data_IF_523196981140
#
_entry.id   IF_523196981140
#
_cell.length_a   1.000
_cell.length_b   1.000
_cell.length_c   1.000
_cell.angle_alpha   90.00
_cell.angle_beta   90.00
_cell.angle_gamma   90.00
#
_symmetry.space_group_name_H-M   'P 1'
#
loop_
_entity.id
_entity.type
_entity.pdbx_description
1 polymer ?
#
# COMPACT_ATOMS: atom_id res chain seq x y z
N UNK A 1 41.03 2.33 6.55
CA UNK A 1 41.71 3.67 5.74
C UNK A 1 41.13 3.20 3.75
N UNK A 2 40.53 4.01 3.64
CA UNK A 2 40.30 4.16 1.46
C UNK A 2 41.11 4.14 0.76
N UNK A 3 41.75 2.96 0.62
CA UNK A 3 43.09 3.23 -0.51
C UNK A 3 42.12 3.26 -1.91
N UNK A 4 42.26 4.53 -1.95
CA UNK A 4 41.73 5.37 -3.64
C UNK A 4 43.07 4.69 -4.25
N UNK A 5 43.24 3.58 -4.60
CA UNK A 5 44.39 3.37 -5.89
C UNK A 5 44.53 2.79 -6.73
N UNK A 6 44.61 3.13 -7.63
CA UNK A 6 44.58 2.34 -9.53
C UNK A 6 45.41 1.08 -9.54
N UNK A 7 44.69 0.18 -8.38
CA UNK A 7 45.50 -1.56 -8.22
C UNK A 7 44.16 -2.10 -9.13
N UNK A 8 44.78 -3.18 -9.35
CA UNK A 8 44.45 -4.61 -10.24
C UNK A 8 43.67 -4.88 -9.18
N UNK A 9 42.13 -5.58 -9.06
CA UNK A 9 41.62 -6.27 -8.37
C UNK A 9 41.46 -8.04 -8.70
N UNK A 10 42.26 -8.85 -7.59
CA UNK A 10 42.15 -10.28 -7.79
C UNK A 10 40.75 -10.81 -7.49
N UNK A 11 40.16 -12.50 -7.75
CA UNK A 11 39.26 -13.02 -7.22
C UNK A 11 39.64 -13.12 -5.96
N UNK A 12 38.63 -13.49 -5.01
CA UNK A 12 38.40 -13.11 -3.62
C UNK A 12 38.64 -11.93 -2.83
N UNK A 13 39.19 -11.29 -3.53
CA UNK A 13 39.51 -8.98 -3.29
C UNK A 13 37.99 -8.85 -2.29
N UNK A 14 38.05 -8.61 -1.06
CA UNK A 14 37.22 -7.94 -0.52
C UNK A 14 36.72 -6.52 -0.84
N UNK A 15 35.22 -6.19 -0.92
CA UNK A 15 34.68 -4.75 -2.02
C UNK A 15 33.70 -4.38 -1.19
N UNK A 16 33.29 -3.51 -0.81
CA UNK A 16 31.96 -3.18 -0.59
C UNK A 16 31.14 -1.89 -1.19
N UNK A 17 30.01 -1.74 -1.18
CA UNK A 17 29.19 -0.61 -1.74
C UNK A 17 28.26 -0.18 -0.83
N UNK A 18 27.72 1.10 -0.67
CA UNK A 18 27.10 1.98 -0.11
C UNK A 18 26.02 1.88 -0.46
N UNK A 19 25.61 1.18 -2.07
CA UNK A 19 24.39 0.94 -2.72
C UNK A 19 23.62 0.24 -2.40
N UNK A 20 22.31 0.28 -2.22
CA UNK A 20 21.14 -0.79 -2.01
C UNK A 20 21.39 -1.52 -0.84
N UNK A 21 21.94 -0.80 0.19
CA UNK A 21 22.26 -1.95 1.62
C UNK A 21 22.90 -2.92 0.95
N UNK A 22 23.68 -3.25 0.08
CA UNK A 22 24.42 -4.51 -0.41
C UNK A 22 25.68 -4.39 1.13
N UNK A 23 26.38 -3.78 1.10
CA UNK A 23 27.44 -3.80 2.10
C UNK A 23 28.46 -4.89 1.33
N UNK A 24 29.66 -5.26 2.24
CA UNK A 24 30.28 -6.32 2.00
C UNK A 24 29.96 -7.80 1.08
N UNK A 25 31.06 -7.81 0.19
CA UNK A 25 31.28 -8.81 -0.85
C UNK A 25 32.56 -9.46 -1.29
N UNK A 26 32.82 -10.65 -2.17
CA UNK A 26 33.94 -10.67 -2.50
C UNK A 26 34.18 -10.90 -3.99
N UNK A 27 34.81 -10.43 -4.55
CA UNK A 27 34.96 -10.43 -6.10
C UNK A 27 35.23 -11.66 -6.44
N UNK A 28 34.08 -12.61 -7.48
CA UNK A 28 34.73 -13.84 -7.77
C UNK A 28 34.88 -14.63 -9.34
N UNK A 29 34.55 -13.30 -10.12
CA UNK A 29 35.20 -13.42 -10.90
C UNK A 29 35.75 -12.22 -11.87
N UNK A 30 36.48 -12.17 -12.73
CA UNK A 30 36.93 -10.87 -13.06
C UNK A 30 37.41 -11.00 -14.70
N UNK A 31 36.53 -10.25 -15.68
CA UNK A 31 36.86 -10.61 -16.77
C UNK A 31 37.23 -9.73 -17.48
N UNK A 32 37.79 -9.75 -18.76
CA UNK A 32 38.58 -8.88 -19.37
C UNK A 32 39.89 -8.40 -18.81
N UNK A 33 40.56 -7.45 -19.27
CA UNK A 33 42.41 -6.92 -19.39
C UNK A 33 42.10 -5.62 -18.07
N UNK A 34 42.37 -5.97 -16.72
CA UNK A 34 42.09 -4.48 -16.10
C UNK A 34 42.98 -3.61 -16.32
N UNK A 35 42.73 -2.02 -16.11
CA UNK A 35 43.41 -0.65 -16.52
C UNK A 35 42.95 0.25 -15.77
N UNK A 36 42.83 0.04 -14.39
CA UNK A 36 42.78 0.68 -13.12
C UNK A 36 42.93 2.25 -13.15
N UNK A 37 44.14 2.68 -13.99
CA UNK A 37 44.64 3.73 -14.46
C UNK A 37 43.98 4.52 -15.06
N UNK A 38 43.31 4.04 -16.14
CA UNK A 38 42.52 4.29 -17.22
C UNK A 38 40.92 4.93 -16.67
N UNK A 39 40.78 4.64 -15.16
CA UNK A 39 39.67 5.08 -14.92
C UNK A 39 39.38 6.74 -14.07
N UNK A 40 38.17 7.33 -14.96
CA UNK A 40 37.99 8.85 -14.33
C UNK A 40 36.22 9.14 -14.35
N UNK A 41 36.47 10.16 -13.77
CA UNK A 41 34.65 10.59 -13.20
C UNK A 41 34.55 11.71 -14.27
N UNK A 42 33.83 12.05 -14.67
CA UNK A 42 33.27 13.72 -14.94
C UNK A 42 31.95 14.29 -13.68
N UNK A 43 32.09 15.54 -13.84
CA UNK A 43 30.92 16.30 -13.68
C UNK A 43 29.67 15.64 -13.90
N UNK A 44 28.72 15.40 -12.84
CA UNK A 44 27.80 15.12 -13.21
C UNK A 44 27.37 13.65 -12.55
N UNK A 45 28.65 12.58 -12.13
CA UNK A 45 28.40 10.76 -12.03
C UNK A 45 28.84 9.89 -13.07
N UNK A 46 29.22 11.05 -13.83
CA UNK A 46 29.50 9.76 -15.45
C UNK A 46 31.06 9.29 -15.20
N UNK A 47 31.19 8.06 -14.70
CA UNK A 47 32.42 7.42 -14.85
C UNK A 47 32.60 6.75 -16.19
N UNK A 48 34.31 6.50 -16.89
CA UNK A 48 34.77 6.22 -17.56
C UNK A 48 36.17 5.49 -17.70
N UNK A 49 36.33 4.58 -18.47
CA UNK A 49 38.09 3.87 -18.68
C UNK A 49 37.95 2.99 -18.22
N UNK A 50 39.01 2.12 -17.95
CA UNK A 50 38.94 0.74 -17.51
C UNK A 50 38.18 -0.56 -18.71
N UNK A 51 38.96 -1.38 -18.54
CA UNK A 51 39.16 -2.74 -19.29
C UNK A 51 38.63 -4.02 -19.20
N UNK A 52 37.88 -3.86 -17.98
CA UNK A 52 37.54 -5.18 -17.28
C UNK A 52 36.17 -5.03 -16.52
N UNK A 53 35.37 -6.46 -16.30
CA UNK A 53 34.19 -6.43 -15.25
C UNK A 53 34.42 -7.45 -14.56
N UNK A 54 33.59 -7.51 -13.33
CA UNK A 54 33.83 -8.19 -12.01
C UNK A 54 32.26 -8.33 -11.69
N UNK A 55 32.26 -9.65 -11.70
CA UNK A 55 31.33 -10.78 -10.60
C UNK A 55 31.57 -10.39 -9.44
N UNK A 56 30.20 -9.99 -8.13
CA UNK A 56 30.44 -10.16 -6.92
C UNK A 56 29.55 -10.49 -6.39
N UNK A 57 29.91 -11.50 -5.25
CA UNK A 57 28.79 -12.19 -4.12
C UNK A 57 28.92 -11.17 -3.05
N UNK A 58 27.82 -11.02 -2.72
CA UNK A 58 27.38 -9.88 -1.59
C UNK A 58 27.57 -11.17 -0.25
N UNK A 59 28.14 -10.24 1.48
CA UNK A 59 27.70 -11.64 2.14
C UNK A 59 26.17 -11.46 3.01
N UNK A 60 25.71 -10.11 2.62
CA UNK A 60 24.79 -10.23 2.71
C UNK A 60 23.48 -10.71 1.83
N UNK A 61 23.71 -11.45 0.82
CA UNK A 61 22.92 -11.97 -0.74
C UNK A 61 22.54 -11.25 -1.17
N UNK A 62 23.01 -11.64 -2.62
CA UNK A 62 22.65 -11.58 -4.20
C UNK A 62 24.06 -11.17 -4.95
N UNK A 63 24.15 -11.20 -6.02
CA UNK A 63 25.11 -11.14 -7.11
C UNK A 63 25.02 -9.74 -8.05
N UNK A 64 25.89 -9.31 -8.01
CA UNK A 64 26.01 -8.31 -8.87
C UNK A 64 27.03 -8.96 -10.34
N UNK A 65 26.44 -9.11 -11.37
CA UNK A 65 27.57 -9.87 -12.50
C UNK A 65 27.96 -8.45 -13.73
N UNK A 66 28.90 -8.67 -14.10
CA UNK A 66 29.78 -7.63 -14.95
C UNK A 66 29.29 -6.32 -14.58
N UNK A 67 30.15 -6.11 -13.31
CA UNK A 67 29.95 -4.66 -12.77
C UNK A 67 31.50 -3.96 -13.68
N UNK A 68 31.17 -2.73 -14.18
CA UNK A 68 32.57 -2.06 -14.90
C UNK A 68 33.58 -1.69 -13.39
N UNK A 69 34.51 -2.05 -14.32
CA UNK A 69 35.91 -1.35 -13.46
C UNK A 69 35.64 0.03 -13.37
N UNK A 70 35.03 1.27 -14.16
CA UNK A 70 35.03 2.52 -13.79
C UNK A 70 34.41 3.02 -12.38
N UNK A 71 33.11 1.51 -12.55
CA UNK A 71 32.02 1.77 -11.16
C UNK A 71 32.98 1.03 -10.08
N UNK A 72 33.50 0.12 -10.00
CA UNK A 72 34.04 -0.87 -8.75
C UNK A 72 35.06 0.49 -8.40
N UNK A 73 35.87 1.15 -9.61
CA UNK A 73 37.03 2.08 -8.64
C UNK A 73 36.01 3.58 -8.22
N UNK A 74 35.22 3.66 -8.51
CA UNK A 74 33.86 4.89 -8.15
C UNK A 74 33.75 5.55 -6.65
N UNK A 75 33.34 6.02 -6.28
CA UNK A 75 33.32 6.92 -5.23
C UNK A 75 32.45 6.13 -4.30
N UNK A 76 31.76 5.21 -4.72
CA UNK A 76 30.71 4.67 -3.93
C UNK A 76 30.77 2.92 -3.33
N UNK A 77 31.96 2.65 -4.18
CA UNK A 77 32.60 1.63 -3.99
C UNK A 77 33.93 1.95 -3.11
N UNK A 78 34.09 0.84 -2.30
CA UNK A 78 35.44 0.65 -1.37
C UNK A 78 36.17 -0.67 -1.21
N UNK A 79 37.25 -0.66 -2.04
CA UNK A 79 38.43 -2.21 -2.22
C UNK A 79 38.92 -2.18 -1.07
N UNK A 80 38.97 -3.59 -0.26
CA UNK A 80 39.84 -3.48 0.78
C UNK A 80 41.13 -4.51 0.56
N UNK A 81 42.12 -4.49 1.47
CA UNK A 81 43.24 -5.24 0.78
C UNK A 81 42.92 -6.52 1.41
N UNK A 82 41.85 -7.05 2.01
CA UNK A 82 41.52 -8.69 2.57
C UNK A 82 41.17 -9.42 1.20
N UNK A 83 41.89 -10.40 1.00
CA UNK A 83 41.26 -11.47 -0.12
C UNK A 83 40.95 -12.78 0.88
N UNK A 84 39.84 -13.39 0.30
CA UNK A 84 39.46 -14.60 1.13
C UNK A 84 39.87 -15.70 0.86
N UNK A 85 39.92 -16.67 1.04
CA UNK A 85 40.18 -18.01 0.51
C UNK A 85 39.45 -18.56 -0.63
N UNK A 86 39.73 -19.72 -1.41
CA UNK A 86 38.80 -20.37 -2.32
C UNK A 86 37.85 -20.85 -2.05
N UNK A 87 37.40 -21.55 -0.24
CA UNK A 87 36.29 -22.29 0.17
C UNK A 87 35.74 -20.98 0.80
N UNK A 88 36.15 -19.73 1.57
CA UNK A 88 35.50 -18.77 1.65
C UNK A 88 34.47 -17.81 0.84
N UNK A 89 35.93 -17.96 -0.49
CA UNK A 89 34.94 -17.14 -1.92
C UNK A 89 33.68 -18.25 -2.33
N UNK A 90 33.88 -19.15 -2.00
CA UNK A 90 32.88 -20.11 -3.03
C UNK A 90 32.00 -20.72 -1.81
N UNK A 91 31.86 -20.65 -0.48
CA UNK A 91 31.16 -20.17 0.64
C UNK A 91 29.83 -19.18 0.26
N UNK A 92 30.52 -17.71 0.32
CA UNK A 92 29.52 -16.52 -0.15
C UNK A 92 29.30 -16.14 -1.38
N UNK A 93 29.43 -17.01 -2.85
CA UNK A 93 28.86 -17.41 -3.76
C UNK A 93 27.74 -18.43 -3.58
N UNK A 94 28.10 -19.25 -3.14
CA UNK A 94 26.67 -20.34 -2.91
C UNK A 94 25.19 -19.26 -1.98
N UNK A 95 26.31 -19.26 -0.74
CA UNK A 95 24.86 -18.62 -0.39
C UNK A 95 24.24 -16.92 -1.01
N UNK A 96 25.06 -16.16 -1.78
CA UNK A 96 24.64 -15.14 -2.49
C UNK A 96 23.33 -16.01 -3.81
N UNK A 97 23.93 -16.81 -4.06
CA UNK A 97 23.32 -17.46 -5.42
C UNK A 97 21.90 -18.29 -5.10
N UNK A 98 21.88 -19.16 -3.37
CA UNK A 98 21.29 -19.61 -2.91
C UNK A 98 19.52 -18.61 -2.40
N UNK A 99 20.21 -17.43 -1.97
CA UNK A 99 19.14 -16.28 -2.12
C UNK A 99 18.74 -15.31 -2.82
N UNK A 100 19.17 -15.48 -4.34
CA UNK A 100 18.89 -14.94 -5.66
C UNK A 100 17.98 -16.17 -6.05
N UNK A 101 17.83 -17.77 -5.42
CA UNK A 101 17.00 -18.08 -6.24
C UNK A 101 16.10 -18.39 -5.25
N UNK A 102 16.17 -18.64 -3.92
CA UNK A 102 14.92 -17.93 -3.15
C UNK A 102 14.17 -17.07 -3.49
N UNK A 103 14.62 -15.63 -3.90
CA UNK A 103 14.00 -14.07 -4.23
C UNK A 103 13.26 -14.66 -5.44
N UNK A 104 13.94 -15.54 -6.96
CA UNK A 104 13.18 -15.45 -7.49
C UNK A 104 11.36 -16.41 -7.37
N UNK A 105 12.65 -17.45 -6.95
CA UNK A 105 11.34 -18.65 -6.67
C UNK A 105 10.19 -18.04 -5.95
N UNK A 106 10.34 -17.05 -5.08
CA UNK A 106 9.37 -16.54 -4.12
C UNK A 106 8.39 -15.31 -5.40
N UNK A 107 9.19 -14.58 -5.80
CA UNK A 107 8.63 -14.04 -7.04
C UNK A 107 7.34 -14.42 -8.46
N UNK A 108 8.14 -15.62 -8.39
CA UNK A 108 7.14 -16.47 -9.61
C UNK A 108 6.48 -17.51 -8.49
N UNK A 109 6.25 -18.04 -7.97
CA UNK A 109 5.42 -18.60 -7.27
C UNK A 109 3.90 -17.11 -6.79
N UNK A 110 4.59 -16.18 -6.14
CA UNK A 110 3.70 -14.81 -6.22
C UNK A 110 3.07 -14.36 -7.41
N UNK A 111 3.47 -14.42 -8.37
CA UNK A 111 2.88 -14.17 -10.07
C UNK A 111 2.02 -15.31 -10.81
N UNK A 112 2.34 -16.72 -10.18
CA UNK A 112 1.63 -17.59 -10.61
C UNK A 112 0.40 -17.89 -9.83
N UNK A 113 0.45 -17.12 -8.30
CA UNK A 113 -1.15 -17.01 -7.37
C UNK A 113 -1.18 -15.51 -7.73
N UNK A 114 -0.82 -14.90 -7.91
CA UNK A 114 -2.01 -13.96 -8.71
C UNK A 114 -2.47 -14.10 -9.97
N UNK A 115 -2.07 -14.90 -11.00
CA UNK A 115 -2.69 -14.89 -12.44
C UNK A 115 -3.67 -15.91 -11.99
N UNK A 116 -3.50 -17.11 -11.22
CA UNK A 116 -4.17 -18.10 -10.53
C UNK A 116 -5.65 -17.88 -10.28
N UNK A 117 -5.82 -16.50 -9.22
CA UNK A 117 -6.46 -15.54 -8.67
C UNK A 117 -6.88 -14.85 -9.78
N UNK A 118 -6.66 -14.13 -10.44
CA UNK A 118 -7.27 -13.14 -11.25
C UNK A 118 -7.93 -13.99 -12.74
N UNK A 119 -7.37 -15.54 -12.84
CA UNK A 119 -8.07 -15.96 -13.45
C UNK A 119 -9.49 -16.85 -12.76
N UNK A 120 -9.42 -17.20 -11.62
CA UNK A 120 -10.55 -17.36 -11.10
C UNK A 120 -11.34 -16.34 -10.93
N UNK A 121 -11.16 -15.01 -10.31
CA UNK A 121 -12.18 -13.96 -10.21
C UNK A 121 -12.54 -13.43 -11.56
N UNK A 122 -12.12 -13.74 -12.98
CA UNK A 122 -12.86 -13.62 -13.75
C UNK A 122 -14.18 -14.28 -14.52
N UNK A 123 -13.98 -15.63 -13.74
CA UNK A 123 -15.13 -16.54 -14.33
C UNK A 123 -15.91 -16.72 -12.85
N UNK A 124 -15.29 -16.32 -11.98
CA UNK A 124 -16.15 -16.41 -10.58
C UNK A 124 -17.86 -16.26 -10.75
N UNK A 125 -18.86 -16.94 -10.25
CA UNK A 125 -20.09 -16.83 -10.34
C UNK A 125 -20.63 -16.19 -10.27
N UNK A 126 -20.20 -15.06 -8.61
CA UNK A 126 -20.63 -14.00 -7.51
C UNK A 126 -20.10 -12.53 -8.13
N UNK A 127 -19.39 -13.11 -9.25
CA UNK A 127 -19.02 -11.24 -10.15
C UNK A 127 -19.63 -11.05 -11.55
N UNK A 128 -20.17 -12.47 -11.71
CA UNK A 128 -20.72 -12.79 -13.26
C UNK A 128 -21.65 -11.12 -13.81
N UNK A 129 -22.07 -10.91 -13.23
CA UNK A 129 -23.30 -9.23 -13.26
C UNK A 129 -22.14 -7.89 -13.69
N UNK A 130 -20.88 -8.23 -13.46
CA UNK A 130 -20.08 -6.92 -13.24
C UNK A 130 -19.59 -6.64 -14.42
N UNK A 131 -18.90 -5.74 -14.84
CA UNK A 131 -18.16 -5.20 -16.29
C UNK A 131 -16.41 -5.39 -15.60
N UNK A 132 -15.89 -5.77 -16.99
CA UNK A 132 -14.95 -6.09 -16.99
C UNK A 132 -14.23 -5.10 -17.97
N UNK A 133 -14.84 -4.24 -18.27
CA UNK A 133 -14.57 -3.00 -19.22
C UNK A 133 -13.62 -2.18 -18.80
N UNK A 134 -12.43 -1.86 -19.22
CA UNK A 134 -11.35 -0.78 -18.70
C UNK A 134 -11.53 0.47 -18.74
N UNK A 135 -12.83 0.70 -18.23
CA UNK A 135 -13.22 2.34 -18.36
C UNK A 135 -13.42 3.36 -16.94
N UNK A 136 -11.95 2.81 -16.02
CA UNK A 136 -11.42 3.08 -14.70
C UNK A 136 -12.74 3.25 -13.41
N UNK A 137 -12.95 4.68 -13.26
CA UNK A 137 -14.05 5.35 -12.48
C UNK A 137 -15.21 5.08 -13.02
N UNK A 138 -15.96 5.19 -14.09
CA UNK A 138 -17.11 5.09 -14.85
C UNK A 138 -17.54 3.33 -14.63
N UNK A 139 -16.74 1.97 -14.86
CA UNK A 139 -16.67 0.91 -14.78
C UNK A 139 -16.80 0.87 -13.19
N UNK A 140 -16.14 1.35 -12.23
CA UNK A 140 -16.54 1.17 -10.67
C UNK A 140 -17.68 1.76 -10.44
N UNK A 141 -18.08 2.69 -10.93
CA UNK A 141 -19.45 3.24 -10.68
C UNK A 141 -20.66 2.48 -10.80
N UNK A 142 -20.43 1.85 -11.82
CA UNK A 142 -20.94 0.74 -12.35
C UNK A 142 -21.52 -0.59 -11.38
N UNK A 143 -20.30 -1.20 -11.36
CA UNK A 143 -19.95 -2.08 -10.60
C UNK A 143 -20.67 -2.41 -9.16
N UNK A 144 -19.89 -0.91 -8.74
CA UNK A 144 -20.52 -0.76 -6.98
C UNK A 144 -21.93 -0.69 -6.84
N UNK A 145 -23.25 -0.46 -7.71
CA UNK A 145 -24.38 -0.15 -8.28
C UNK A 145 -25.05 -1.45 -8.13
N UNK A 146 -24.77 -2.17 -8.86
CA UNK A 146 -24.99 -3.56 -8.83
C UNK A 146 -24.82 -4.10 -7.91
N UNK A 147 -23.24 -4.59 -7.10
CA UNK A 147 -23.54 -4.73 -6.22
C UNK A 147 -24.49 -4.21 -4.93
N UNK A 148 -24.35 -2.91 -4.79
CA UNK A 148 -25.20 -2.76 -3.17
C UNK A 148 -26.68 -2.86 -4.03
N UNK A 149 -27.12 -2.95 -4.78
CA UNK A 149 -28.76 -3.23 -5.11
C UNK A 149 -29.04 -4.60 -4.92
N UNK A 150 -28.02 -5.66 -5.07
CA UNK A 150 -28.18 -6.79 -5.05
C UNK A 150 -28.10 -6.99 -3.93
N UNK A 151 -26.88 -6.66 -2.66
CA UNK A 151 -26.80 -7.14 -1.31
C UNK A 151 -27.76 -6.34 0.08
N UNK A 152 -28.47 -5.17 -0.92
CA UNK A 152 -29.20 -4.56 0.19
C UNK A 152 -30.43 -4.21 -0.85
N UNK A 153 -31.60 -5.30 -1.24
CA UNK A 153 -32.87 -4.92 -1.92
C UNK A 153 -33.59 -4.47 -1.43
N UNK A 154 -34.10 -3.14 -1.76
CA UNK A 154 -35.11 -2.06 -1.24
C UNK A 154 -33.92 -0.64 -0.98
N UNK A 155 -33.41 -0.35 -0.51
CA UNK A 155 -32.37 0.75 -0.51
C UNK A 155 -32.07 1.57 -1.78
N UNK A 156 -32.21 2.78 -1.88
CA UNK A 156 -31.84 3.77 -3.31
C UNK A 156 -30.21 4.28 -3.07
N UNK A 157 -29.51 3.68 -3.22
CA UNK A 157 -27.94 3.69 -3.58
C UNK A 157 -27.60 5.26 -4.63
N UNK A 158 -27.18 6.27 -4.11
CA UNK A 158 -26.76 7.04 -5.24
C UNK A 158 -24.78 6.99 -5.57
N UNK A 159 -24.40 6.43 -6.81
CA UNK A 159 -23.04 6.26 -6.69
C UNK A 159 -22.80 6.98 -7.61
N UNK A 160 -21.83 7.94 -8.04
CA UNK A 160 -21.41 9.17 -8.57
C UNK A 160 -19.71 9.02 -8.73
N UNK A 161 -19.37 9.06 -9.78
CA UNK A 161 -17.53 9.54 -9.96
C UNK A 161 -17.57 11.14 -9.54
N UNK A 162 -16.98 11.63 -8.49
CA UNK A 162 -16.20 12.61 -8.04
C UNK A 162 -15.39 13.28 -9.32
N UNK A 163 -14.30 12.51 -9.99
CA UNK A 163 -13.31 12.91 -10.16
C UNK A 163 -12.54 11.70 -10.84
N UNK A 164 -11.32 11.56 -11.91
CA UNK A 164 -10.77 10.75 -11.91
C UNK A 164 -10.47 9.33 -11.38
N UNK A 165 -10.57 9.71 -9.99
CA UNK A 165 -10.03 8.59 -9.23
C UNK A 165 -10.53 8.91 -7.85
N UNK A 166 -11.72 8.58 -8.25
CA UNK A 166 -12.85 9.25 -6.85
C UNK A 166 -14.15 8.79 -7.26
N UNK A 167 -14.85 7.98 -6.38
CA UNK A 167 -15.98 7.60 -6.28
C UNK A 167 -17.38 8.55 -5.12
N UNK A 168 -18.44 8.39 -4.76
CA UNK A 168 -18.94 8.62 -3.83
C UNK A 168 -20.54 7.44 -3.84
N UNK A 169 -20.75 7.40 -3.00
CA UNK A 169 -22.02 6.20 -2.36
C UNK A 169 -22.69 6.85 -1.53
N UNK A 170 -23.77 7.55 -1.77
CA UNK A 170 -24.88 7.87 -0.87
C UNK A 170 -26.18 7.17 -0.90
N UNK A 171 -26.65 7.11 0.35
CA UNK A 171 -27.89 6.45 0.05
C UNK A 171 -28.50 7.12 2.06
N UNK A 172 -30.05 6.42 2.12
CA UNK A 172 -30.51 7.11 3.38
C UNK A 172 -31.37 5.84 4.21
N UNK A 173 -30.75 5.97 5.24
CA UNK A 173 -31.31 5.25 6.20
C UNK A 173 -30.41 3.40 5.59
N UNK A 174 -31.11 2.27 6.09
CA UNK A 174 -31.08 1.08 5.78
C UNK A 174 -29.79 0.73 6.48
N UNK A 175 -28.65 -0.17 5.71
CA UNK A 175 -27.25 -0.67 5.95
C UNK A 175 -26.69 0.52 6.52
N UNK A 176 -25.47 -0.37 7.40
CA UNK A 176 -24.53 0.92 8.18
C UNK A 176 -23.65 1.43 7.06
N UNK A 177 -22.78 2.31 7.55
CA UNK A 177 -21.62 2.51 6.86
C UNK A 177 -20.34 1.51 6.86
N UNK A 178 -20.14 1.10 7.92
CA UNK A 178 -19.31 -0.66 7.47
C UNK A 178 -20.10 -1.56 6.60
N UNK A 179 -21.15 -1.49 6.81
CA UNK A 179 -21.72 -2.74 6.19
C UNK A 179 -21.16 -2.81 4.27
N UNK A 180 -21.78 -1.01 4.04
CA UNK A 180 -21.56 -0.76 2.53
C UNK A 180 -19.87 -0.63 2.21
N UNK A 181 -19.28 -0.09 3.29
CA UNK A 181 -18.03 -0.24 2.91
C UNK A 181 -17.22 -1.39 2.81
N UNK A 182 -17.61 -2.50 3.31
CA UNK A 182 -17.40 -3.89 3.36
C UNK A 182 -17.52 -4.67 1.60
N UNK A 183 -18.69 -3.97 1.46
CA UNK A 183 -18.59 -4.21 -0.03
C UNK A 183 -18.19 -3.10 -1.58
N UNK A 184 -17.62 -1.90 -1.02
CA UNK A 184 -17.11 -1.20 -1.68
C UNK A 184 -15.49 -0.93 -1.35
N UNK A 185 -14.88 -1.10 -0.09
CA UNK A 185 -13.48 -0.72 -0.12
C UNK A 185 -12.62 -2.17 -0.96
N UNK A 186 -13.13 -3.08 -1.86
CA UNK A 186 -12.42 -3.76 -2.34
C UNK A 186 -12.15 -3.07 -3.82
N UNK A 187 -13.20 -1.98 -3.89
CA UNK A 187 -12.35 -1.17 -5.27
C UNK A 187 -11.21 -0.16 -5.18
N UNK A 188 -11.31 0.45 -4.04
CA UNK A 188 -10.01 0.35 -3.42
C UNK A 188 -8.41 -0.06 -3.86
N UNK A 189 -7.49 0.79 -4.73
CA UNK A 189 -6.61 0.65 -5.29
C UNK A 189 -5.27 1.24 -4.76
N UNK A 190 -5.16 2.39 -4.06
CA UNK A 190 -4.17 3.06 -3.06
C UNK A 190 -4.99 3.40 -1.79
N UNK A 191 -4.07 3.94 -1.24
CA UNK A 191 -4.14 4.83 0.19
C UNK A 191 -2.92 5.70 0.39
N UNK A 192 -3.97 6.77 0.90
CA UNK A 192 -2.23 7.59 1.93
C UNK A 192 -2.15 6.89 2.97
N UNK A 193 -0.26 7.11 3.08
CA UNK A 193 0.29 6.82 4.40
C UNK A 193 0.96 7.73 5.05
N UNK A 194 0.20 8.96 6.06
CA UNK A 194 0.30 10.01 6.39
C UNK A 194 1.82 10.00 7.38
N UNK A 195 2.25 8.84 7.48
CA UNK A 195 4.03 8.96 7.98
C UNK A 195 4.84 8.91 6.79
N UNK A 196 4.72 8.31 5.88
CA UNK A 196 5.81 8.68 5.14
C UNK A 196 5.42 9.84 3.95
N UNK A 197 4.05 9.99 4.12
CA UNK A 197 3.92 11.27 3.16
C UNK A 197 3.41 10.78 1.54
N UNK A 198 3.19 10.06 1.48
CA UNK A 198 3.12 9.46 0.31
C UNK A 198 1.61 8.19 -0.12
N UNK A 199 1.45 8.22 -1.16
CA UNK A 199 0.59 7.48 -2.22
C UNK A 199 1.14 6.01 -2.03
N UNK A 200 0.40 5.10 -1.32
CA UNK A 200 0.82 3.11 -2.02
C UNK A 200 -0.42 2.63 -2.10
N UNK A 201 0.42 1.65 -3.22
CA UNK A 201 -0.58 1.28 -3.87
C UNK A 201 -1.14 -0.17 -3.36
N UNK A 202 -2.25 -0.65 -3.10
CA UNK A 202 -3.21 -1.75 -3.19
C UNK A 202 -3.45 -2.41 -3.99
N UNK A 203 -3.50 -2.02 -5.27
CA UNK A 203 -3.86 -2.83 -6.38
C UNK A 203 -4.03 -4.45 -5.84
N UNK A 204 -5.25 -5.21 -6.53
CA UNK A 204 -5.45 -6.72 -6.29
C UNK A 204 -6.06 -7.20 -7.48
N UNK A 205 -5.76 -8.13 -7.64
CA UNK A 205 -6.02 -9.11 -8.86
C UNK A 205 -7.71 -8.63 -9.15
N UNK A 206 -8.58 -8.26 -7.99
CA UNK A 206 -10.14 -8.09 -8.60
C UNK A 206 -10.10 -6.97 -8.96
N UNK A 207 -9.42 -5.66 -8.27
CA UNK A 207 -9.26 -3.93 -8.98
C UNK A 207 -8.24 -4.01 -10.11
N UNK A 208 -7.94 -4.46 -10.82
CA UNK A 208 -7.47 -4.69 -11.99
C UNK A 208 -8.46 -5.35 -12.76
N UNK A 209 -9.40 -6.15 -12.81
CA UNK A 209 -10.08 -7.10 -13.32
C UNK A 209 -11.67 -5.74 -13.60
N UNK A 210 -12.31 -5.49 -12.27
CA UNK A 210 -13.90 -5.14 -11.79
C UNK A 210 -13.55 -3.37 -11.78
N UNK A 211 -12.36 -2.99 -11.83
CA UNK A 211 -11.88 -1.28 -11.65
C UNK A 211 -11.08 -0.84 -10.44
N UNK A 212 -10.26 -0.29 -10.31
CA UNK A 212 -10.02 0.73 -9.44
C UNK A 212 -9.65 2.00 -9.03
N UNK A 213 -10.04 2.71 -7.99
CA UNK A 213 -9.88 3.85 -8.09
C UNK A 213 -9.19 4.03 -6.31
N UNK A 214 -8.40 5.40 -6.28
CA UNK A 214 -8.01 6.08 -4.71
C UNK A 214 -8.73 5.90 -3.90
N UNK A 215 -9.91 6.93 -3.96
CA UNK A 215 -11.20 7.14 -3.22
C UNK A 215 -12.24 6.72 -3.63
N UNK A 216 -13.02 5.91 -2.44
CA UNK A 216 -14.32 5.78 -1.97
C UNK A 216 -15.06 5.92 -0.90
N UNK A 217 -15.52 7.12 -1.36
CA UNK A 217 -16.39 7.83 0.06
C UNK A 217 -17.45 7.58 -0.21
N UNK A 218 -18.74 7.40 1.06
CA UNK A 218 -19.33 6.36 1.95
C UNK A 218 -20.22 7.65 2.51
N UNK A 219 -21.23 8.11 2.15
CA UNK A 219 -22.12 9.02 3.19
C UNK A 219 -23.67 8.58 3.24
N UNK A 220 -24.03 8.75 4.70
CA UNK A 220 -25.41 7.84 5.15
C UNK A 220 -26.14 8.71 5.65
N UNK A 221 -27.04 9.30 5.10
CA UNK A 221 -28.28 10.62 5.68
C UNK A 221 -29.23 9.66 6.36
N UNK A 222 -29.88 10.03 6.95
CA UNK A 222 -30.86 9.72 8.23
C UNK A 222 -32.34 10.28 7.80
N UNK A 223 -33.16 9.81 7.92
CA UNK A 223 -34.35 10.33 7.89
C UNK A 223 -35.07 11.03 8.93
N UNK A 224 -36.41 11.76 9.36
CA UNK A 224 -36.70 11.94 10.50
C UNK A 224 -37.39 10.65 10.97
N UNK A 225 -37.49 10.07 10.98
CA UNK A 225 -37.77 8.64 11.49
C UNK A 225 -36.86 7.93 11.75
N UNK A 226 -35.94 7.84 11.55
CA UNK A 226 -34.65 7.28 12.15
C UNK A 226 -33.81 8.23 13.46
N UNK A 227 -34.19 9.45 13.19
CA UNK A 227 -33.89 10.45 13.67
C UNK A 227 -34.92 10.18 15.03
N UNK A 228 -35.75 10.16 14.99
CA UNK A 228 -36.46 10.01 15.90
C UNK A 228 -36.60 9.13 16.70
N UNK A 229 -36.08 7.90 16.14
CA UNK A 229 -35.86 6.73 17.16
C UNK A 229 -34.71 6.34 17.64
N UNK A 230 -33.48 6.84 17.21
CA UNK A 230 -32.59 7.66 17.87
C UNK A 230 -32.16 8.33 18.96
N UNK A 231 -33.54 9.49 18.94
CA UNK A 231 -33.60 10.11 20.06
C UNK A 231 -34.43 9.69 21.49
N UNK A 232 -35.36 8.77 20.74
CA UNK A 232 -36.19 8.14 21.71
C UNK A 232 -35.28 6.90 22.20
N UNK A 233 -35.02 6.02 21.76
CA UNK A 233 -33.60 5.41 22.66
C UNK A 233 -33.15 6.05 23.67
N UNK A 234 -32.12 7.27 23.21
CA UNK A 234 -31.37 8.10 24.00
C UNK A 234 -32.09 8.97 25.20
N UNK A 235 -32.97 9.41 24.84
CA UNK A 235 -34.12 10.09 26.05
C UNK A 235 -34.07 9.04 26.66
N UNK A 236 -34.87 7.81 26.29
CA UNK A 236 -34.90 6.87 27.63
C UNK A 236 -33.84 6.22 28.27
N UNK A 237 -32.69 6.13 27.56
CA UNK A 237 -31.56 5.95 28.05
C UNK A 237 -30.83 6.87 29.27
N UNK A 238 -30.84 8.16 29.36
CA UNK A 238 -30.83 9.19 29.95
C UNK A 238 -32.06 9.74 30.98
N UNK A 239 -33.11 9.61 31.24
CA UNK A 239 -34.19 9.94 31.32
C UNK A 239 -34.38 10.05 32.79
N UNK A 240 -33.54 9.59 33.62
CA UNK A 240 -33.02 9.51 35.25
C UNK A 240 -31.69 10.61 35.14
N UNK A 241 -30.55 10.74 34.38
CA UNK A 241 -29.46 11.14 34.28
C UNK A 241 -29.33 12.54 34.18
N UNK A 242 -30.43 12.78 32.86
CA UNK A 242 -30.62 14.52 32.42
C UNK A 242 -31.64 14.68 32.80
N UNK A 243 -32.23 14.88 34.63
CA UNK A 243 -33.55 15.31 34.46
C UNK A 243 -33.88 16.55 34.15
N UNK A 244 -34.97 17.02 33.58
CA UNK A 244 -35.42 18.40 33.32
C UNK A 244 -35.23 18.60 32.05
N UNK A 245 -33.79 18.12 31.48
CA UNK A 245 -33.60 18.12 29.83
C UNK A 245 -34.39 17.70 28.59
N UNK A 246 -35.42 18.00 27.93
CA UNK A 246 -35.99 17.75 27.12
C UNK A 246 -35.28 17.16 25.88
N UNK A 247 -34.91 16.12 25.83
CA UNK A 247 -34.58 15.86 24.40
C UNK A 247 -35.57 15.25 23.28
N UNK A 248 -35.61 16.16 22.00
CA UNK A 248 -36.07 15.97 21.51
C UNK A 248 -36.03 16.03 19.75
N UNK A 249 -36.53 15.66 19.06
CA UNK A 249 -36.03 15.79 17.53
C UNK A 249 -35.95 17.24 17.10
N UNK A 250 -36.44 18.29 17.60
CA UNK A 250 -36.45 19.45 16.99
C UNK A 250 -35.27 19.79 17.28
N UNK A 251 -34.82 19.73 18.85
CA UNK A 251 -33.65 20.24 19.03
C UNK A 251 -32.49 19.39 18.79
N UNK A 252 -32.94 18.44 18.28
CA UNK A 252 -31.62 17.55 17.52
C UNK A 252 -31.12 18.36 16.22
N UNK A 253 -32.17 18.44 15.50
CA UNK A 253 -32.54 18.88 14.44
C UNK A 253 -31.47 20.15 14.55
N UNK A 254 -31.99 21.25 14.90
CA UNK A 254 -31.11 22.64 15.83
C UNK A 254 -29.73 22.50 16.24
N UNK A 255 -29.46 21.14 16.82
CA UNK A 255 -27.74 21.31 17.08
C UNK A 255 -28.19 21.45 18.71
N UNK A 256 -29.16 21.80 19.33
CA UNK A 256 -29.05 22.53 20.33
C UNK A 256 -28.50 21.77 21.95
N UNK A 257 -28.91 20.28 21.10
CA UNK A 257 -28.62 18.75 22.15
C UNK A 257 -27.12 18.55 22.04
N UNK A 258 -26.13 19.22 21.45
CA UNK A 258 -24.53 19.54 21.73
C UNK A 258 -24.36 20.37 22.94
N UNK A 259 -24.98 21.02 23.57
CA UNK A 259 -24.90 21.48 25.01
C UNK A 259 -25.10 20.82 25.55
N UNK A 260 -25.97 19.96 25.58
CA UNK A 260 -26.37 18.82 26.96
C UNK A 260 -25.72 17.98 27.47
N UNK A 261 -25.45 17.83 28.85
CA UNK A 261 -24.97 17.03 29.01
C UNK A 261 -23.04 16.95 28.87
N UNK A 262 -22.81 18.44 28.64
CA UNK A 262 -21.35 17.78 27.50
C UNK A 262 -20.41 17.86 28.53
N UNK A 263 -20.43 17.65 29.72
CA UNK A 263 -19.44 17.57 30.79
C UNK A 263 -19.74 16.05 31.25
N UNK A 264 -21.04 15.25 31.44
CA UNK A 264 -21.16 14.05 31.56
C UNK A 264 -20.83 12.46 30.56
N UNK A 265 -20.48 13.48 29.00
CA UNK A 265 -19.95 12.59 28.20
C UNK A 265 -18.39 12.65 27.98
N UNK A 266 -17.71 11.47 27.40
CA UNK A 266 -16.06 11.35 27.29
C UNK A 266 -15.57 12.47 26.46
N UNK A 267 -16.54 12.70 25.29
CA UNK A 267 -16.49 12.99 23.76
C UNK A 267 -16.84 14.17 23.90
N UNK A 268 -17.07 15.16 24.52
CA UNK A 268 -17.52 16.64 24.85
C UNK A 268 -18.43 17.05 23.44
N UNK A 269 -19.18 16.56 23.40
CA UNK A 269 -20.29 16.21 21.91
C UNK A 269 -21.83 16.52 22.34
N UNK A 270 -21.96 16.31 23.99
CA UNK A 270 -23.53 16.55 24.53
C UNK A 270 -24.46 15.17 24.26
N UNK A 271 -25.10 15.40 24.13
CA UNK A 271 -26.43 14.04 23.94
C UNK A 271 -26.55 14.33 22.57
N UNK A 272 -26.05 15.48 21.38
CA UNK A 272 -26.17 14.87 20.29
C UNK A 272 -24.98 14.18 19.98
N UNK A 273 -23.89 13.69 20.70
CA UNK A 273 -23.06 12.88 20.27
C UNK A 273 -23.53 11.37 19.90
N UNK A 274 -24.22 11.33 21.15
CA UNK A 274 -24.66 9.99 21.22
C UNK A 274 -26.08 9.47 20.82
N UNK A 275 -26.54 10.73 19.78
CA UNK A 275 -27.57 10.16 19.37
C UNK A 275 -27.16 10.12 17.67
N UNK A 276 -25.69 10.64 17.65
CA UNK A 276 -25.23 10.43 16.35
C UNK A 276 -24.30 8.90 15.89
N UNK A 277 -23.98 8.51 17.39
CA UNK A 277 -23.42 7.38 17.66
C UNK A 277 -24.65 6.26 17.46
N UNK A 278 -25.63 6.42 18.29
CA UNK A 278 -26.68 5.79 17.98
C UNK A 278 -26.99 5.61 16.28
N UNK A 279 -27.33 6.54 15.57
CA UNK A 279 -27.82 6.44 14.54
C UNK A 279 -26.79 5.92 13.26
N UNK A 280 -25.66 5.48 13.64
CA UNK A 280 -24.53 4.79 12.88
C UNK A 280 -24.96 3.59 13.42
N UNK A 281 -25.10 3.23 14.28
CA UNK A 281 -25.26 1.52 14.31
C UNK A 281 -27.12 1.07 14.21
N UNK A 282 -27.41 1.79 14.14
CA UNK A 282 -29.26 1.60 13.97
C UNK A 282 -29.58 1.68 12.41
N UNK A 283 -30.69 0.65 12.18
CA UNK A 283 -30.81 0.03 10.78
C UNK A 283 -32.27 0.35 10.74
#
# INVERSE_FOLDING_TARGET
MKMQNAQAVAVGQVVSTVLYNRGRGVVFAVHGEQKPASVGSLPGGVSYGGNATFDIAFESGGISRGLPESILHGKQWSIFPEIKSREETARIVKHAESEERRKQQEKEDAARLYAAESERLKTAPEYAALSQDKNGAVQVTSNIRKELKAKFPGVKFSVRKRGYDSVSVNWTDGPTEEEVKAVTDKYKDSYFDGMQDMSVSCASPFNRIYGGVGYVFTDRDYSDGMKQKAVDIIAKKYSGSLEGEEITLARFNSGELYRVGRDYFWHSQGVQGEINRTLSEIK
#
